data_IF_973512421817
#
_entry.id   IF_973512421817
#
_cell.length_a   1.000
_cell.length_b   1.000
_cell.length_c   1.000
_cell.angle_alpha   90.00
_cell.angle_beta   90.00
_cell.angle_gamma   90.00
#
_symmetry.space_group_name_H-M   'P 1'
#
loop_
_entity.id
_entity.type
_entity.pdbx_description
1 polymer ?
#
# COMPACT_ATOMS: atom_id res chain seq x y z
N UNK A 1 22.72 -5.05 26.56
CA UNK A 1 22.64 -3.60 25.71
C UNK A 1 21.60 -3.82 24.19
N UNK A 2 20.75 -3.02 24.76
CA UNK A 2 19.79 -2.27 24.08
C UNK A 2 20.72 -1.94 22.82
N UNK A 3 21.00 -2.41 21.67
CA UNK A 3 21.39 -1.28 20.66
C UNK A 3 20.39 -0.67 20.08
N UNK A 4 20.63 0.32 20.34
CA UNK A 4 20.09 1.87 19.65
C UNK A 4 19.88 1.89 18.33
N UNK A 5 19.36 0.59 17.54
CA UNK A 5 19.46 0.82 16.11
C UNK A 5 18.01 1.33 15.85
N UNK A 6 18.20 2.43 15.09
CA UNK A 6 17.10 3.11 14.22
C UNK A 6 16.56 2.18 13.37
N UNK A 7 15.20 2.03 13.14
CA UNK A 7 14.73 1.32 12.42
C UNK A 7 14.84 1.89 10.66
N UNK A 8 15.45 0.51 9.55
CA UNK A 8 15.83 1.00 8.76
C UNK A 8 14.77 1.76 7.39
N UNK A 9 15.22 2.41 6.62
CA UNK A 9 14.04 3.57 5.73
C UNK A 9 13.51 2.66 4.88
N UNK A 10 12.35 1.70 5.25
CA UNK A 10 11.88 0.77 4.35
C UNK A 10 10.73 0.55 4.60
N UNK A 11 9.44 1.45 5.13
CA UNK A 11 8.36 1.47 5.39
C UNK A 11 7.91 2.57 4.81
N UNK A 12 6.79 1.94 3.77
CA UNK A 12 6.03 2.65 2.66
C UNK A 12 4.62 3.57 3.79
N UNK A 13 4.59 4.97 3.27
CA UNK A 13 3.79 5.81 3.49
C UNK A 13 2.42 5.75 2.39
N UNK A 14 1.26 6.09 3.16
CA UNK A 14 -0.27 5.82 2.27
C UNK A 14 0.51 7.19 1.12
N UNK A 15 1.38 8.03 1.18
CA UNK A 15 1.93 9.01 -0.08
C UNK A 15 2.79 8.64 -1.11
N UNK A 16 3.61 7.04 -0.41
CA UNK A 16 4.47 6.48 -1.09
C UNK A 16 5.73 6.70 -0.41
N UNK A 17 6.14 7.47 0.09
CA UNK A 17 6.84 7.92 1.13
C UNK A 17 8.02 6.55 1.51
N UNK A 18 9.09 6.81 1.42
CA UNK A 18 9.92 5.78 2.50
C UNK A 18 10.53 6.12 3.82
N UNK A 19 10.24 5.50 5.14
CA UNK A 19 10.65 6.27 6.16
C UNK A 19 11.08 5.43 7.42
N UNK A 20 11.70 6.05 8.26
CA UNK A 20 12.98 4.98 8.78
C UNK A 20 11.63 4.89 10.52
N UNK A 21 10.54 4.72 10.29
CA UNK A 21 9.69 4.21 11.18
C UNK A 21 9.59 2.99 11.96
N UNK A 22 9.21 2.38 13.20
CA UNK A 22 9.56 1.34 13.88
C UNK A 22 8.14 0.64 13.53
N UNK A 23 7.44 0.97 13.06
CA UNK A 23 6.14 0.68 12.00
C UNK A 23 6.59 -1.37 11.79
N UNK A 24 5.79 -2.41 12.33
CA UNK A 24 5.58 -3.12 12.03
C UNK A 24 4.72 -3.59 10.56
N UNK A 25 4.83 -4.15 9.38
CA UNK A 25 3.61 -4.04 8.40
C UNK A 25 3.71 -5.97 8.39
N UNK A 26 2.19 -5.75 8.04
CA UNK A 26 1.55 -6.68 7.37
C UNK A 26 1.58 -7.56 6.36
N UNK A 27 2.53 -6.51 5.62
CA UNK A 27 3.00 -7.13 3.64
C UNK A 27 4.45 -6.22 4.09
N UNK A 28 5.53 -7.65 2.82
CA UNK A 28 6.63 -6.78 2.17
C UNK A 28 6.11 -6.07 0.57
N UNK A 29 7.01 -5.67 0.03
CA UNK A 29 6.91 -6.11 -1.31
C UNK A 29 8.93 -5.07 -1.57
N UNK A 30 8.28 -4.34 -2.80
CA UNK A 30 9.14 -4.11 -3.50
C UNK A 30 9.22 -3.01 -4.75
N UNK A 31 10.01 -2.02 -5.23
CA UNK A 31 10.40 -1.06 -6.21
C UNK A 31 11.15 -1.36 -7.11
N UNK A 32 12.15 -2.76 -6.66
CA UNK A 32 13.02 -3.16 -7.34
C UNK A 32 14.41 -3.26 -6.75
N UNK A 33 15.83 -2.55 -7.07
CA UNK A 33 16.65 -2.71 -6.12
C UNK A 33 17.10 -1.42 -6.12
N UNK A 34 16.91 -0.43 -4.53
CA UNK A 34 16.92 0.89 -4.61
C UNK A 34 17.91 1.38 -3.37
N UNK A 35 18.79 0.36 -2.94
CA UNK A 35 19.44 0.55 -1.91
C UNK A 35 21.00 -0.05 -2.18
N UNK A 36 22.12 0.85 -1.30
CA UNK A 36 23.20 0.01 -1.01
C UNK A 36 23.16 -0.88 -0.05
N UNK A 37 23.56 -2.55 -0.34
CA UNK A 37 23.27 -3.40 0.09
C UNK A 37 24.62 -3.51 1.47
N UNK A 38 25.47 -2.53 1.53
CA UNK A 38 26.82 -2.59 2.48
C UNK A 38 26.20 -1.62 3.95
N UNK A 39 25.69 -0.24 3.28
CA UNK A 39 24.95 0.67 3.99
C UNK A 39 23.79 0.22 4.70
N UNK A 40 23.44 0.10 3.87
CA UNK A 40 21.22 -0.53 3.54
C UNK A 40 20.57 0.94 3.58
N UNK A 41 21.41 2.16 2.88
CA UNK A 41 20.71 3.33 2.25
C UNK A 41 20.02 3.64 1.57
N UNK A 42 19.39 4.37 1.44
CA UNK A 42 18.40 4.35 -0.34
C UNK A 42 19.55 5.37 -1.04
N UNK A 43 19.11 4.69 -2.18
CA UNK A 43 20.29 5.08 -3.76
C UNK A 43 19.21 6.44 -3.95
N UNK A 44 19.75 7.40 -4.88
CA UNK A 44 18.43 8.82 -5.23
C UNK A 44 17.76 8.41 -5.94
N UNK A 45 17.41 7.03 -6.42
CA UNK A 45 16.44 6.17 -7.66
C UNK A 45 15.29 6.08 -6.23
N UNK A 46 14.28 5.88 -6.41
CA UNK A 46 12.59 5.51 -5.56
C UNK A 46 12.15 4.25 -6.27
N UNK A 47 12.48 3.64 -7.03
CA UNK A 47 12.66 2.88 -8.01
C UNK A 47 13.47 2.00 -9.05
N UNK A 48 13.10 0.63 -9.96
CA UNK A 48 13.79 0.90 -10.82
C UNK A 48 13.31 -0.68 -11.69
N UNK A 49 11.70 -0.43 -11.42
CA UNK A 49 10.72 -1.16 -12.30
C UNK A 49 9.57 -0.71 -12.05
N UNK A 50 8.64 -0.85 -13.03
CA UNK A 50 7.24 -0.74 -12.98
C UNK A 50 6.71 -1.57 -11.98
N UNK A 51 7.22 -3.17 -11.38
CA UNK A 51 6.03 -3.73 -11.07
C UNK A 51 6.67 -3.43 -9.41
N UNK A 52 5.72 -2.68 -9.07
CA UNK A 52 5.53 -2.12 -7.25
C UNK A 52 4.68 -3.65 -7.09
N UNK A 53 5.50 -4.70 -5.97
CA UNK A 53 4.35 -5.39 -6.03
C UNK A 53 4.17 -6.07 -3.94
N UNK A 54 3.39 -5.92 -3.97
CA UNK A 54 2.81 -6.35 -2.09
C UNK A 54 3.08 -8.27 -2.23
N UNK A 55 3.56 -8.01 -1.22
CA UNK A 55 4.00 -9.66 -0.96
C UNK A 55 3.90 -10.08 0.67
N UNK A 56 3.67 -11.21 0.97
CA UNK A 56 3.75 -11.91 2.22
C UNK A 56 5.08 -12.01 2.78
N UNK A 57 5.34 -11.42 3.74
CA UNK A 57 6.20 -11.66 4.97
C UNK A 57 6.76 -12.60 4.82
N UNK A 58 6.38 -13.70 5.02
CA UNK A 58 6.65 -15.67 5.35
C UNK A 58 6.41 -16.02 3.81
N UNK A 59 7.06 -16.82 3.37
CA UNK A 59 6.89 -17.34 2.51
C UNK A 59 8.10 -18.90 1.96
N UNK A 60 7.44 -20.34 2.27
CA UNK A 60 8.03 -21.07 2.63
C UNK A 60 8.97 -21.14 3.41
N UNK A 61 9.95 -21.36 3.37
CA UNK A 61 11.34 -21.31 4.29
C UNK A 61 11.98 -20.81 4.43
N UNK A 62 12.02 -19.32 3.21
CA UNK A 62 12.76 -17.86 2.69
C UNK A 62 13.14 -17.36 4.22
N UNK A 63 14.36 -17.34 4.31
CA UNK A 63 14.71 -15.89 5.05
C UNK A 63 15.51 -14.99 4.52
N UNK A 64 15.52 -13.81 4.63
CA UNK A 64 16.08 -12.80 4.15
C UNK A 64 16.62 -11.83 4.89
N UNK A 65 18.00 -11.53 5.07
CA UNK A 65 18.37 -9.91 6.03
C UNK A 65 18.02 -8.96 5.31
N UNK A 66 17.68 -8.05 6.03
CA UNK A 66 16.69 -6.80 4.58
C UNK A 66 17.74 -6.17 4.50
N UNK A 67 17.20 -5.80 3.31
CA UNK A 67 18.31 -4.32 2.35
C UNK A 67 19.76 -4.91 2.74
N UNK A 68 20.15 -6.34 2.71
CA UNK A 68 21.26 -6.96 2.28
C UNK A 68 21.49 -7.49 0.89
N UNK A 69 22.70 -7.73 0.08
CA UNK A 69 23.05 -8.00 -0.72
C UNK A 69 22.55 -7.54 -2.11
N UNK A 70 22.67 -7.82 -3.04
CA UNK A 70 22.25 -7.19 -4.80
C UNK A 70 20.78 -7.99 -5.29
N UNK A 71 19.90 -7.89 -4.13
CA UNK A 71 18.45 -7.71 -5.02
C UNK A 71 17.67 -7.05 -4.61
N UNK A 72 16.42 -7.15 -4.97
CA UNK A 72 14.88 -6.16 -4.66
C UNK A 72 15.21 -5.79 -3.03
N UNK A 73 14.51 -4.48 -2.52
CA UNK A 73 14.73 -3.98 -1.66
C UNK A 73 13.48 -4.20 -1.05
N UNK A 74 13.86 -4.68 0.17
CA UNK A 74 12.40 -5.08 1.06
C UNK A 74 11.85 -3.82 1.90
N UNK A 75 10.32 -3.68 1.19
CA UNK A 75 9.69 -2.42 1.55
C UNK A 75 8.68 -2.90 2.45
N UNK A 76 8.26 -2.22 3.09
CA UNK A 76 7.12 -2.66 4.42
C UNK A 76 5.54 -2.12 4.41
N UNK A 77 4.58 -2.69 4.64
CA UNK A 77 3.56 -1.74 4.51
C UNK A 77 2.93 -2.58 5.88
N UNK A 78 2.20 -1.17 6.47
CA UNK A 78 1.38 -1.75 7.48
C UNK A 78 0.20 -2.45 7.45
N UNK A 79 -0.52 -2.37 6.21
CA UNK A 79 -2.02 -3.02 5.69
C UNK A 79 -1.40 -3.30 4.16
N UNK A 80 -2.70 -4.00 3.52
CA UNK A 80 -2.28 -3.72 2.23
C UNK A 80 -2.93 -2.41 1.83
N UNK A 81 -3.95 -1.72 2.22
CA UNK A 81 -4.76 -0.41 2.27
C UNK A 81 -3.59 0.50 1.88
N UNK A 82 -2.41 0.36 2.50
CA UNK A 82 -1.30 1.44 2.55
C UNK A 82 -0.59 0.91 0.99
N UNK A 83 -0.41 -0.32 0.95
CA UNK A 83 0.44 -0.89 -0.33
C UNK A 83 -0.38 -0.30 -1.62
N UNK A 84 -1.53 -0.46 -1.57
CA UNK A 84 -1.99 -0.35 -3.03
C UNK A 84 -2.51 1.36 -3.09
N UNK A 85 -2.52 1.91 -1.78
CA UNK A 85 -2.44 3.82 -2.19
C UNK A 85 -1.19 3.77 -2.42
N UNK A 86 0.43 3.37 -1.84
CA UNK A 86 1.15 3.60 -2.98
C UNK A 86 1.42 3.05 -4.09
N UNK A 87 0.56 2.84 -5.07
CA UNK A 87 0.29 1.79 -5.96
C UNK A 87 1.31 0.42 -6.54
N UNK A 88 1.18 -0.12 -5.63
CA UNK A 88 1.73 -1.80 -5.63
C UNK A 88 0.58 -2.73 -5.77
N UNK A 89 0.88 -3.59 -6.72
CA UNK A 89 -0.19 -4.79 -6.98
C UNK A 89 -0.04 -6.07 -5.53
N UNK A 90 -0.94 -7.18 -5.80
CA UNK A 90 -0.23 -8.49 -5.48
C UNK A 90 0.35 -8.77 -6.04
N UNK A 91 1.59 -9.58 -5.87
CA UNK A 91 2.37 -10.69 -6.41
C UNK A 91 1.75 -11.92 -6.85
N UNK A 92 2.18 -12.00 -8.55
CA UNK A 92 1.86 -13.63 -8.70
C UNK A 92 2.28 -14.50 -8.11
N UNK A 93 3.89 -14.63 -8.12
CA UNK A 93 4.41 -15.25 -7.58
C UNK A 93 4.05 -15.82 -5.94
N UNK A 94 4.31 -14.88 -4.56
CA UNK A 94 3.56 -15.09 -3.49
C UNK A 94 2.50 -14.98 -2.46
N UNK A 95 1.40 -14.28 -3.74
CA UNK A 95 -0.01 -13.66 -2.86
C UNK A 95 -0.69 -14.03 -5.17
N UNK A 96 -0.39 -15.14 -5.73
CA UNK A 96 -1.11 -15.84 -6.44
C UNK A 96 -2.59 -15.48 -6.34
N UNK A 97 -3.19 -15.71 -5.36
CA UNK A 97 -5.11 -15.83 -5.10
C UNK A 97 -5.25 -14.52 -5.14
N UNK A 98 -5.13 -13.77 -4.59
CA UNK A 98 -5.33 -12.02 -4.29
C UNK A 98 -4.44 -11.53 -5.53
N UNK A 99 -3.89 -11.79 -6.42
CA UNK A 99 -2.80 -11.45 -7.51
C UNK A 99 -4.27 -11.34 -8.68
N UNK A 100 -4.50 -12.94 -8.61
CA UNK A 100 -5.89 -13.04 -9.69
C UNK A 100 -6.98 -12.67 -9.77
N UNK A 101 -7.48 -12.76 -8.04
CA UNK A 101 -8.46 -11.99 -7.40
C UNK A 101 -8.53 -10.03 -8.24
N UNK A 102 -7.29 -9.97 -7.49
CA UNK A 102 -7.12 -8.47 -8.44
C UNK A 102 -7.55 -8.17 -9.48
N UNK A 103 -6.84 -9.32 -10.50
CA UNK A 103 -6.33 -8.64 -12.08
C UNK A 103 -7.97 -8.77 -12.42
N UNK A 104 -8.92 -9.93 -11.68
CA UNK A 104 -10.58 -10.16 -12.46
C UNK A 104 -11.26 -9.06 -11.84
N UNK A 105 -10.81 -8.48 -10.74
CA UNK A 105 -11.27 -7.09 -10.32
C UNK A 105 -11.55 -6.01 -11.17
N UNK A 106 -10.25 -5.93 -11.39
CA UNK A 106 -9.88 -4.48 -12.36
C UNK A 106 -10.00 -5.02 -13.54
N UNK A 107 -10.23 -6.37 -14.76
CA UNK A 107 -10.79 -6.41 -15.41
C UNK A 107 -12.26 -6.14 -15.73
N UNK A 108 -13.28 -6.36 -14.61
CA UNK A 108 -14.48 -6.29 -14.92
C UNK A 108 -15.64 -7.20 -15.44
N UNK A 109 -16.06 -6.72 -16.19
CA UNK A 109 -16.56 -7.58 -17.68
C UNK A 109 -16.08 -7.30 -18.68
N UNK A 110 -14.77 -6.76 -18.93
CA UNK A 110 -14.34 -6.84 -19.83
C UNK A 110 -13.86 -8.34 -20.60
N UNK A 111 -13.88 -8.19 -21.85
CA UNK A 111 -13.44 -9.75 -22.40
C UNK A 111 -11.86 -10.10 -22.22
N UNK A 112 -11.04 -9.76 -21.66
CA UNK A 112 -9.72 -9.40 -22.02
C UNK A 112 -9.21 -9.27 -20.50
N UNK A 113 -8.17 -10.60 -20.11
CA UNK A 113 -7.75 -10.43 -18.26
C UNK A 113 -6.30 -9.52 -18.66
N UNK A 114 -6.32 -7.95 -18.03
CA UNK A 114 -4.85 -7.48 -18.68
C UNK A 114 -3.85 -8.51 -18.17
N UNK A 115 -2.91 -8.42 -18.94
CA UNK A 115 -1.01 -8.85 -18.37
C UNK A 115 -0.73 -8.22 -17.79
N UNK A 116 0.13 -8.96 -16.35
CA UNK A 116 0.77 -8.56 -15.26
C UNK A 116 1.44 -6.73 -15.77
N UNK A 117 2.59 -6.66 -17.10
CA UNK A 117 2.83 -5.98 -17.53
C UNK A 117 1.38 -4.49 -18.09
N UNK A 118 0.49 -4.84 -18.31
CA UNK A 118 -0.32 -4.13 -18.52
C UNK A 118 -0.98 -3.12 -17.13
N UNK A 119 -1.40 -3.98 -16.35
CA UNK A 119 -1.48 -3.43 -14.55
C UNK A 119 -0.50 -2.52 -14.14
N UNK A 120 0.69 -3.04 -14.45
CA UNK A 120 1.95 -2.07 -14.00
C UNK A 120 2.03 -0.75 -14.95
N UNK A 121 1.95 -0.82 -16.16
CA UNK A 121 1.74 0.71 -16.58
C UNK A 121 0.62 1.33 -16.15
N UNK A 122 -0.16 1.29 -16.17
CA UNK A 122 -1.44 1.62 -15.47
C UNK A 122 -0.97 2.45 -14.76
N UNK A 123 -1.03 1.71 -13.06
CA UNK A 123 -0.23 2.22 -11.99
C UNK A 123 0.72 3.20 -11.91
N UNK A 124 1.90 2.42 -13.18
CA UNK A 124 3.14 3.72 -13.42
C UNK A 124 2.27 5.14 -13.41
N UNK A 125 1.34 5.13 -14.27
CA UNK A 125 1.03 6.56 -14.93
C UNK A 125 0.26 7.38 -13.65
N UNK A 126 -0.38 6.52 -12.69
CA UNK A 126 -1.33 6.54 -11.78
C UNK A 126 -1.02 7.00 -10.27
N UNK A 127 0.68 6.51 -10.17
CA UNK A 127 1.38 6.56 -8.99
C UNK A 127 1.90 8.09 -8.22
N UNK A 128 2.46 9.02 -9.50
CA UNK A 128 2.98 10.20 -9.12
C UNK A 128 2.84 11.03 -10.60
N UNK A 129 3.27 12.41 -10.10
CA UNK A 129 2.70 13.83 -11.18
C UNK A 129 3.74 14.72 -10.58
N UNK A 130 4.88 15.10 -11.18
CA UNK A 130 5.86 15.58 -11.17
C UNK A 130 7.21 15.68 -9.87
N UNK A 131 6.88 13.86 -9.70
CA UNK A 131 7.54 13.32 -8.89
C UNK A 131 7.02 13.45 -7.70
N UNK A 132 6.04 13.61 -7.15
CA UNK A 132 4.95 13.74 -6.01
C UNK A 132 3.96 12.13 -5.92
N UNK A 133 3.55 12.32 -4.67
CA UNK A 133 2.28 11.57 -5.44
C UNK A 133 1.25 12.01 -5.95
N UNK A 134 0.62 11.73 -7.00
CA UNK A 134 -0.53 11.73 -7.62
C UNK A 134 -1.53 11.53 -6.77
N UNK A 135 -2.52 12.40 -6.14
CA UNK A 135 -3.71 12.97 -5.64
C UNK A 135 -4.90 13.10 -6.56
N UNK A 136 -5.75 11.90 -6.71
CA UNK A 136 -6.74 11.94 -7.58
C UNK A 136 -8.27 12.58 -7.03
N UNK A 137 -9.22 13.12 -8.21
CA UNK A 137 -10.72 13.46 -7.35
C UNK A 137 -11.14 12.23 -7.36
N UNK A 138 -12.09 12.66 -6.30
CA UNK A 138 -12.93 12.03 -5.31
C UNK A 138 -14.15 11.38 -6.48
N UNK A 139 -14.45 10.41 -6.62
CA UNK A 139 -15.48 9.97 -8.16
C UNK A 139 -16.76 9.79 -7.03
N UNK A 140 -16.99 9.80 -5.73
CA UNK A 140 -17.95 9.72 -5.15
C UNK A 140 -17.98 10.89 -3.52
N UNK A 141 -18.68 10.86 -3.45
CA UNK A 141 -18.60 11.26 -1.91
C UNK A 141 -17.99 10.50 -1.12
N UNK A 142 -17.35 11.05 0.41
CA UNK A 142 -15.68 9.55 1.17
C UNK A 142 -17.00 8.30 1.26
N UNK A 143 -18.13 8.78 2.08
CA UNK A 143 -18.77 7.67 3.08
C UNK A 143 -19.13 6.15 1.85
N UNK A 144 -19.13 6.44 0.52
CA UNK A 144 -19.40 5.79 -1.00
C UNK A 144 -18.26 4.94 -1.31
N UNK A 145 -16.73 5.25 -1.03
CA UNK A 145 -15.45 4.74 -1.24
C UNK A 145 -15.43 3.55 -0.62
N UNK A 146 -15.48 2.35 -2.17
CA UNK A 146 -15.10 1.28 -1.60
C UNK A 146 -14.21 0.64 -0.45
N UNK A 147 -14.06 -0.12 0.76
CA UNK A 147 -13.22 -0.13 1.96
C UNK A 147 -11.72 -0.63 1.25
N UNK A 148 -11.08 0.09 2.00
CA UNK A 148 -9.42 -0.02 1.95
C UNK A 148 -8.99 1.22 0.32
N UNK A 149 -10.19 2.17 -0.08
CA UNK A 149 -9.76 3.37 -0.27
C UNK A 149 -8.89 4.15 0.78
N UNK A 150 -7.69 4.87 0.02
CA UNK A 150 -7.02 5.87 1.15
C UNK A 150 -7.22 6.95 0.26
N UNK A 151 -7.49 8.57 1.44
CA UNK A 151 -7.86 9.50 1.07
C UNK A 151 -7.16 10.51 1.45
N UNK A 152 -7.24 11.71 1.06
CA UNK A 152 -6.32 12.80 1.90
C UNK A 152 -7.25 13.79 2.03
N UNK A 153 -6.98 14.36 3.67
CA UNK A 153 -7.48 15.13 4.16
C UNK A 153 -6.59 16.03 4.97
N UNK A 154 -7.03 17.28 4.97
CA UNK A 154 -5.48 18.32 6.23
C UNK A 154 -4.06 17.92 5.91
N UNK A 155 -4.01 17.10 5.07
CA UNK A 155 -2.78 16.74 5.15
C UNK A 155 -2.18 15.62 5.42
N UNK A 156 -3.18 14.59 6.50
CA UNK A 156 -3.85 13.39 7.10
C UNK A 156 -4.15 12.57 5.54
N UNK A 157 -3.58 11.15 5.97
CA UNK A 157 -4.00 10.02 5.26
C UNK A 157 -5.27 9.21 5.81
N UNK A 158 -6.37 8.82 5.49
CA UNK A 158 -7.35 7.92 5.90
C UNK A 158 -7.53 6.88 4.77
N UNK A 159 -7.88 5.91 5.64
CA UNK A 159 -8.39 4.47 4.87
C UNK A 159 -9.96 4.68 5.38
N UNK A 160 -10.32 3.77 4.18
CA UNK A 160 -12.16 3.87 4.34
C UNK A 160 -12.33 2.45 4.73
N UNK A 161 -13.48 2.45 5.71
CA UNK A 161 -13.88 0.94 6.16
C UNK A 161 -15.48 1.08 6.70
N UNK A 162 -16.42 0.51 6.08
CA UNK A 162 -17.57 0.39 6.65
C UNK A 162 -18.39 1.73 6.34
N UNK A 163 -18.25 2.78 5.10
CA UNK A 163 -18.63 4.08 5.73
C UNK A 163 -17.96 5.21 6.48
N UNK A 164 -17.03 4.90 7.12
CA UNK A 164 -16.10 5.32 8.07
C UNK A 164 -14.36 5.66 7.68
N UNK A 165 -14.02 6.47 8.08
CA UNK A 165 -12.70 7.12 8.09
C UNK A 165 -11.09 6.79 8.94
N UNK A 166 -10.32 6.49 8.73
CA UNK A 166 -9.57 5.97 9.75
C UNK A 166 -8.31 6.42 9.58
N UNK A 167 -7.86 7.11 10.08
CA UNK A 167 -6.55 7.99 10.29
C UNK A 167 -5.20 7.33 10.21
N UNK A 168 -4.54 6.87 9.52
CA UNK A 168 -3.15 6.27 9.34
C UNK A 168 -2.30 7.32 10.07
N UNK A 169 -1.33 6.53 11.04
CA UNK A 169 -0.27 7.03 11.68
C UNK A 169 1.18 6.09 11.58
N UNK A 170 2.08 6.82 12.18
CA UNK A 170 2.77 5.61 12.12
C UNK A 170 3.08 5.04 13.15
N UNK A 171 2.16 5.02 14.03
CA UNK A 171 1.85 4.01 15.31
C UNK A 171 0.89 2.82 15.15
N UNK A 172 0.23 2.96 13.97
CA UNK A 172 -1.22 2.24 13.53
C UNK A 172 -2.12 3.50 12.62
N UNK A 173 -3.55 3.03 13.14
CA UNK A 173 -4.83 3.81 12.69
C UNK A 173 -5.05 4.25 14.32
N UNK A 174 -5.71 5.12 14.02
CA UNK A 174 -6.63 5.72 15.14
C UNK A 174 -7.82 5.63 15.00
N UNK A 175 -9.09 5.49 16.03
CA UNK A 175 -10.44 5.60 15.82
C UNK A 175 -10.72 6.27 14.53
N UNK A 176 -12.07 6.04 14.02
CA UNK A 176 -12.55 6.75 12.97
C UNK A 176 -13.50 8.29 13.67
N UNK A 177 -12.74 8.90 12.36
CA UNK A 177 -12.87 10.43 12.67
C UNK A 177 -13.99 10.85 12.01
N UNK A 178 -15.33 11.23 12.42
CA UNK A 178 -16.68 11.43 11.73
C UNK A 178 -15.97 13.14 10.95
N UNK A 179 -16.99 13.22 10.26
CA UNK A 179 -16.45 14.37 9.49
C UNK A 179 -15.67 15.19 8.60
N UNK A 180 -14.51 14.58 8.35
CA UNK A 180 -13.69 14.61 7.63
C UNK A 180 -14.05 14.89 6.18
N UNK A 181 -13.44 16.27 5.53
CA UNK A 181 -13.86 16.45 4.22
C UNK A 181 -12.51 15.68 3.37
N UNK A 182 -12.75 14.95 2.56
CA UNK A 182 -11.25 14.49 1.62
C UNK A 182 -11.35 15.82 0.33
N UNK A 183 -9.87 15.42 0.31
CA UNK A 183 -9.60 16.74 -0.54
C UNK A 183 -9.22 15.71 -1.91
N UNK A 184 -9.14 14.73 -1.66
CA UNK A 184 -8.50 13.42 -2.97
C UNK A 184 -8.46 12.25 -2.78
N UNK A 185 -8.32 11.56 -3.62
CA UNK A 185 -7.76 9.72 -3.24
C UNK A 185 -6.41 9.72 -3.21
N UNK A 186 -5.48 9.22 -2.42
CA UNK A 186 -4.29 8.24 -2.60
C UNK A 186 -4.28 7.44 -3.64
N UNK A 187 -5.10 6.46 -3.30
CA UNK A 187 -5.58 5.01 -3.93
C UNK A 187 -5.75 5.52 -5.32
N UNK A 188 -4.27 4.64 -6.52
CA UNK A 188 -4.98 4.90 -7.56
C UNK A 188 -6.12 4.96 -8.63
N UNK A 189 -6.98 5.19 -8.90
CA UNK A 189 -8.41 4.85 -9.64
C UNK A 189 -8.53 3.82 -10.36
N UNK A 190 -7.63 3.10 -10.96
CA UNK A 190 -7.47 1.80 -11.02
C UNK A 190 -7.80 0.69 -9.94
N UNK A 191 -6.86 0.89 -9.09
CA UNK A 191 -7.33 -0.08 -8.04
C UNK A 191 -8.69 0.32 -7.00
N UNK A 192 -9.51 1.87 -7.35
CA UNK A 192 -10.30 1.57 -6.55
C UNK A 192 -11.50 0.93 -6.95
N UNK A 193 -11.36 0.82 -8.93
CA UNK A 193 -12.19 0.22 -9.53
C UNK A 193 -12.20 -1.26 -9.11
N UNK A 194 -11.20 -1.66 -8.80
CA UNK A 194 -11.08 -3.08 -8.24
C UNK A 194 -11.34 -3.17 -6.89
N UNK A 195 -11.32 -2.35 -6.32
CA UNK A 195 -12.12 -2.46 -4.77
C UNK A 195 -13.22 -2.23 -5.23
N UNK A 196 -14.04 -1.73 -5.47
CA UNK A 196 -15.64 -1.15 -6.57
C UNK A 196 -16.02 -2.81 -6.83
N UNK A 197 -15.36 -3.41 -7.82
CA UNK A 197 -15.76 -4.80 -8.37
C UNK A 197 -15.52 -5.55 -7.42
N UNK A 198 -15.06 -6.00 -6.40
CA UNK A 198 -15.31 -6.52 -5.45
C UNK A 198 -13.89 -7.64 -4.87
N UNK A 199 -12.52 -6.71 -5.38
CA UNK A 199 -11.31 -6.92 -4.68
C UNK A 199 -11.90 -6.41 -2.89
N UNK A 200 -11.02 -7.33 -2.09
CA UNK A 200 -11.14 -7.04 -0.82
C UNK A 200 -9.93 -7.28 0.13
N UNK A 201 -9.81 -5.87 0.15
CA UNK A 201 -7.55 -5.70 0.93
C UNK A 201 -7.56 -5.99 2.21
N UNK A 202 -7.31 -6.43 2.68
CA UNK A 202 -6.50 -6.99 3.96
C UNK A 202 -6.43 -5.67 4.45
N UNK A 203 -7.04 -5.33 6.01
CA UNK A 203 -6.82 -4.21 6.96
C UNK A 203 -6.31 -4.59 7.65
N UNK A 204 -5.41 -3.82 8.61
CA UNK A 204 -4.76 -3.36 10.14
C UNK A 204 -5.75 -3.98 10.96
N UNK A 205 -5.64 -4.88 11.80
CA UNK A 205 -6.60 -5.63 12.89
C UNK A 205 -6.99 -4.04 13.87
N UNK A 206 -6.26 -2.76 14.02
CA UNK A 206 -7.09 -1.88 14.20
C UNK A 206 -7.91 -0.98 13.97
N UNK A 207 -8.36 -1.29 12.65
CA UNK A 207 -9.83 -1.08 12.08
C UNK A 207 -10.67 -1.95 12.56
N UNK A 208 -10.19 -3.25 12.72
CA UNK A 208 -11.16 -4.34 13.03
C UNK A 208 -11.81 -4.09 14.58
N UNK A 209 -10.96 -3.88 15.34
CA UNK A 209 -11.10 -3.12 16.80
C UNK A 209 -11.96 -2.55 16.72
N UNK A 210 -11.45 -1.05 15.96
CA UNK A 210 -12.44 -0.29 16.35
C UNK A 210 -14.00 -0.30 15.62
N UNK A 211 -14.11 -0.94 14.98
CA UNK A 211 -15.74 -1.33 13.92
C UNK A 211 -16.45 -2.38 15.17
N UNK A 212 -15.52 -3.10 15.85
CA UNK A 212 -16.08 -4.16 16.64
C UNK A 212 -16.38 -3.43 18.13
N UNK A 213 -16.18 -2.43 18.70
CA UNK A 213 -15.57 -1.56 19.65
C UNK A 213 -15.20 -2.49 20.91
N UNK A 214 -13.99 -3.13 20.18
CA UNK A 214 -12.98 -3.65 21.07
C UNK A 214 -12.05 -2.61 21.73
N UNK A 215 -11.99 -1.92 22.62
CA UNK A 215 -10.94 -1.19 23.03
C UNK A 215 -9.95 -2.30 23.30
N UNK A 216 -8.87 -2.23 22.60
CA UNK A 216 -7.33 -3.10 22.74
C UNK A 216 -6.78 -2.11 24.58
#
# INVERSE_FOLDING_TARGET
MQTNQRPLQNRVTPFGDIVAIAQRGLFTGNRGIIHDPTTKTLLGRRWSSKAWLICVCDYGDRRRDVMAGRSWTELFFLDEAVALAAGHRPCFFCRREAALGFRAAWAGSSKASPSAGELDAVLHSERQSHGRKRIHALPSPTADLPDGTMVVASGHAFTTASGRCFRWTEAGYLASEPGIVAEGMLTPPSTVKALRAGYRPILHPDIANFLSGATS
#
